data_IF_478263603518
#
_entry.id   IF_478263603518
#
_cell.length_a   1.000
_cell.length_b   1.000
_cell.length_c   1.000
_cell.angle_alpha   90.00
_cell.angle_beta   90.00
_cell.angle_gamma   90.00
#
_symmetry.space_group_name_H-M   'P 1'
#
loop_
_entity.id
_entity.type
_entity.pdbx_description
1 polymer ?
#
# COMPACT_ATOMS: atom_id res chain seq x y z
N UNK A 1 -33.31 -30.49 -4.62
CA UNK A 1 -33.95 -28.51 -4.87
C UNK A 1 -33.05 -27.74 -3.80
N UNK A 2 -31.92 -27.03 -4.12
CA UNK A 2 -30.94 -26.66 -3.11
C UNK A 2 -31.28 -25.24 -2.91
N UNK A 3 -31.27 -24.39 -2.35
CA UNK A 3 -31.96 -23.41 -2.18
C UNK A 3 -30.66 -22.54 -2.52
N UNK A 4 -30.37 -21.38 -3.00
CA UNK A 4 -29.02 -20.87 -3.16
C UNK A 4 -29.62 -18.91 -2.59
N UNK A 5 -29.41 -18.67 -1.57
CA UNK A 5 -29.75 -17.35 -1.03
C UNK A 5 -28.27 -16.38 -1.32
N UNK A 6 -29.07 -15.28 -2.33
CA UNK A 6 -28.11 -14.09 -2.51
C UNK A 6 -28.14 -12.94 -1.87
N UNK A 7 -27.34 -12.96 -0.84
CA UNK A 7 -27.21 -11.83 0.00
C UNK A 7 -26.58 -10.53 -0.93
N UNK A 8 -27.79 -9.65 -1.10
CA UNK A 8 -27.58 -8.13 -1.95
C UNK A 8 -27.30 -6.99 -0.53
N UNK A 9 -26.14 -6.69 -0.83
CA UNK A 9 -25.55 -6.26 -0.21
C UNK A 9 -25.57 -4.08 -0.56
N UNK A 10 -26.81 -3.87 0.19
CA UNK A 10 -26.80 -2.20 -0.63
C UNK A 10 -25.82 -1.23 0.85
N UNK A 11 -25.56 -0.83 -0.02
CA UNK A 11 -24.52 0.55 1.07
C UNK A 11 -25.72 2.04 0.93
N UNK A 12 -25.60 2.15 2.13
CA UNK A 12 -26.61 3.39 1.67
C UNK A 12 -25.45 4.61 2.15
N UNK A 13 -25.89 5.70 1.13
CA UNK A 13 -25.50 7.24 1.02
C UNK A 13 -26.31 7.54 1.86
N UNK A 14 -25.74 8.30 3.13
CA UNK A 14 -26.10 9.90 3.80
C UNK A 14 -25.24 10.82 3.80
N UNK A 15 -25.28 11.93 2.84
CA UNK A 15 -24.36 13.07 3.24
C UNK A 15 -24.31 14.31 4.18
N UNK A 16 -23.37 14.82 4.14
CA UNK A 16 -23.19 16.11 5.44
C UNK A 16 -21.91 16.56 5.42
N UNK A 17 -22.13 17.67 3.95
CA UNK A 17 -21.03 18.95 3.89
C UNK A 17 -20.05 18.00 2.90
N UNK A 18 -20.25 18.53 1.70
CA UNK A 18 -19.68 17.97 0.09
C UNK A 18 -18.58 18.15 -0.21
N UNK A 19 -17.32 17.63 -0.27
CA UNK A 19 -16.74 17.36 -1.57
C UNK A 19 -17.35 16.98 -2.72
N UNK A 20 -17.69 18.37 -3.69
CA UNK A 20 -18.62 18.53 -4.71
C UNK A 20 -18.39 17.03 -5.11
N UNK A 21 -19.50 16.65 -5.92
CA UNK A 21 -19.95 15.82 -6.40
C UNK A 21 -18.83 15.11 -7.32
N UNK A 22 -18.13 13.76 -7.50
CA UNK A 22 -17.10 13.30 -7.79
C UNK A 22 -16.51 12.70 -7.13
N UNK A 23 -16.29 11.08 -7.32
CA UNK A 23 -16.12 10.22 -6.31
C UNK A 23 -14.73 10.18 -5.64
N UNK A 24 -14.82 10.67 -4.20
CA UNK A 24 -13.46 10.34 -3.47
C UNK A 24 -12.68 9.54 -3.98
N UNK A 25 -11.35 8.62 -4.35
CA UNK A 25 -10.67 8.10 -4.36
C UNK A 25 -11.02 6.74 -3.76
N UNK A 26 -11.91 6.07 -3.99
CA UNK A 26 -12.44 4.81 -3.81
C UNK A 26 -10.74 4.21 -3.61
N UNK A 27 -10.36 3.06 -2.54
CA UNK A 27 -9.21 2.71 -2.12
C UNK A 27 -10.05 1.23 -2.34
N UNK A 28 -9.93 -0.07 -3.13
CA UNK A 28 -10.46 -1.12 -3.12
C UNK A 28 -9.23 -1.99 -2.98
N UNK A 29 -9.31 -2.71 -1.99
CA UNK A 29 -8.30 -4.08 -1.99
C UNK A 29 -8.69 -5.38 -2.55
N UNK A 30 -8.33 -5.44 -3.38
CA UNK A 30 -8.17 -6.81 -3.50
C UNK A 30 -7.36 -8.32 -3.50
N UNK A 31 -7.88 -9.28 -2.91
CA UNK A 31 -7.18 -10.46 -2.44
C UNK A 31 -6.92 -11.49 -3.04
N UNK A 32 -7.69 -11.45 -4.50
CA UNK A 32 -7.62 -12.32 -5.38
C UNK A 32 -6.10 -12.46 -6.11
N UNK A 33 -5.59 -13.70 -6.28
CA UNK A 33 -4.30 -13.70 -6.58
C UNK A 33 -3.88 -13.42 -8.09
N UNK A 34 -3.53 -11.99 -8.07
CA UNK A 34 -3.59 -10.58 -9.40
C UNK A 34 -2.26 -11.55 -10.02
N UNK A 35 -1.11 -12.15 -10.18
CA UNK A 35 0.18 -12.57 -10.45
C UNK A 35 0.27 -13.64 -11.09
N UNK A 36 1.42 -13.75 -12.01
CA UNK A 36 1.51 -15.34 -12.38
C UNK A 36 3.07 -14.47 -13.24
N UNK A 37 3.58 -15.65 -12.51
CA UNK A 37 5.53 -15.80 -13.46
C UNK A 37 5.34 -16.80 -15.18
N UNK A 38 5.18 -16.57 -15.87
CA UNK A 38 4.88 -17.13 -17.23
C UNK A 38 6.28 -16.77 -17.87
N UNK A 39 7.03 -18.16 -17.85
CA UNK A 39 8.47 -18.13 -18.51
C UNK A 39 9.34 -16.78 -18.91
N UNK A 40 9.10 -16.43 -17.32
CA UNK A 40 10.11 -14.89 -16.87
C UNK A 40 9.59 -13.83 -16.84
N UNK A 41 8.30 -13.67 -16.82
CA UNK A 41 7.34 -12.59 -17.25
C UNK A 41 6.51 -12.73 -15.87
N UNK A 42 6.88 -11.50 -15.24
CA UNK A 42 5.75 -11.39 -14.03
C UNK A 42 4.75 -10.95 -14.95
N UNK A 43 3.22 -11.07 -14.67
CA UNK A 43 2.12 -10.49 -15.06
C UNK A 43 1.46 -10.39 -13.99
N UNK A 44 0.75 -8.93 -13.78
CA UNK A 44 0.03 -8.74 -12.69
C UNK A 44 -1.25 -7.90 -13.11
N UNK A 45 -2.60 -8.45 -13.10
CA UNK A 45 -3.61 -8.58 -13.47
C UNK A 45 -4.62 -8.25 -12.52
N UNK A 46 -4.46 -6.59 -12.73
CA UNK A 46 -5.35 -6.14 -11.33
C UNK A 46 -7.39 -6.09 -12.15
N UNK A 47 -8.22 -5.73 -11.01
CA UNK A 47 -9.81 -5.41 -10.95
C UNK A 47 -9.74 -3.99 -10.63
N UNK A 48 -10.23 -3.19 -11.37
CA UNK A 48 -10.58 -1.80 -11.43
C UNK A 48 -12.25 -1.87 -10.83
N UNK A 49 -12.64 -0.64 -10.10
CA UNK A 49 -13.71 -0.33 -9.74
C UNK A 49 -15.08 -0.84 -10.24
N UNK A 50 -14.97 -0.93 -12.09
CA UNK A 50 -16.05 -0.99 -12.75
C UNK A 50 -15.84 -2.55 -13.37
N UNK A 51 -14.91 -2.89 -12.07
CA UNK A 51 -14.82 -4.85 -12.81
C UNK A 51 -14.34 -5.31 -13.91
N UNK A 52 -13.53 -4.21 -14.61
CA UNK A 52 -12.59 -4.28 -16.10
C UNK A 52 -11.03 -4.57 -15.21
N UNK A 53 -10.44 -6.22 -15.92
CA UNK A 53 -9.36 -6.20 -15.80
C UNK A 53 -7.90 -5.75 -16.19
N UNK A 54 -7.04 -5.13 -16.03
CA UNK A 54 -5.84 -4.38 -16.61
C UNK A 54 -4.91 -5.51 -16.00
N UNK A 55 -3.96 -6.08 -17.22
CA UNK A 55 -2.82 -6.63 -17.02
C UNK A 55 -1.43 -5.67 -17.53
N UNK A 56 -0.78 -5.32 -16.53
CA UNK A 56 0.52 -5.11 -16.78
C UNK A 56 1.57 -6.22 -16.66
N UNK A 57 2.70 -6.33 -17.74
CA UNK A 57 3.54 -7.27 -17.79
C UNK A 57 4.96 -6.26 -17.40
N UNK A 58 5.86 -6.81 -16.91
CA UNK A 58 7.48 -6.82 -17.10
C UNK A 58 7.84 -6.45 -18.04
N UNK A 59 7.37 -7.66 -19.34
CA UNK A 59 8.15 -7.69 -20.81
C UNK A 59 7.84 -6.97 -21.67
N UNK A 60 6.71 -6.38 -21.47
CA UNK A 60 5.70 -5.52 -22.54
C UNK A 60 5.80 -4.20 -21.91
N UNK A 61 5.31 -4.22 -20.54
CA UNK A 61 5.02 -2.35 -20.04
C UNK A 61 6.04 -1.45 -19.33
N UNK A 62 6.92 -2.66 -19.30
CA UNK A 62 8.39 -1.68 -18.27
C UNK A 62 8.96 -0.90 -19.02
N UNK A 63 8.96 0.51 -18.63
CA UNK A 63 9.63 1.30 -18.76
C UNK A 63 11.28 1.65 -17.94
N UNK A 64 11.13 0.72 -16.72
CA UNK A 64 12.51 0.81 -16.41
C UNK A 64 12.52 -0.61 -15.12
N UNK A 65 13.90 -1.09 -15.18
CA UNK A 65 13.90 -1.86 -14.34
C UNK A 65 15.44 -2.43 -13.23
N UNK A 66 15.81 -2.26 -12.30
CA UNK A 66 16.58 -2.45 -11.50
C UNK A 66 16.74 -3.56 -10.43
N UNK A 67 18.15 -3.76 -9.96
CA UNK A 67 18.42 -4.44 -8.67
C UNK A 67 17.93 -3.66 -7.62
N UNK A 68 16.77 -4.23 -7.00
CA UNK A 68 16.12 -3.97 -5.68
C UNK A 68 16.94 -4.99 -4.15
N UNK A 69 17.26 -3.76 -3.06
CA UNK A 69 17.87 -4.69 -2.32
C UNK A 69 16.84 -5.22 -1.14
N UNK A 70 16.82 -6.72 -1.11
CA UNK A 70 16.52 -7.56 -0.04
C UNK A 70 17.07 -7.84 1.17
N UNK A 71 15.75 -7.38 2.32
CA UNK A 71 16.65 -8.14 3.58
C UNK A 71 16.39 -9.39 3.27
N UNK A 72 15.82 -10.60 2.88
CA UNK A 72 15.61 -11.79 2.99
C UNK A 72 17.22 -12.25 2.42
N UNK A 73 17.83 -12.95 3.63
CA UNK A 73 18.59 -13.81 3.42
C UNK A 73 18.57 -15.19 2.39
N UNK A 74 19.71 -14.54 1.31
CA UNK A 74 19.25 -15.97 -0.09
C UNK A 74 18.74 -15.29 -1.17
N UNK A 75 18.05 -14.38 -1.09
CA UNK A 75 16.77 -14.01 -1.89
C UNK A 75 17.81 -12.37 -2.81
N UNK A 76 17.12 -12.60 -4.08
CA UNK A 76 17.39 -11.15 -5.00
C UNK A 76 16.11 -10.63 -5.38
N UNK A 77 16.10 -9.24 -5.40
CA UNK A 77 15.34 -8.29 -5.51
C UNK A 77 15.57 -7.45 -6.95
N UNK A 78 14.16 -7.47 -7.52
CA UNK A 78 13.97 -6.73 -8.80
C UNK A 78 12.72 -5.34 -8.69
N UNK A 79 12.77 -4.41 -8.98
CA UNK A 79 11.99 -3.25 -9.39
C UNK A 79 11.70 -2.97 -10.97
N UNK A 80 10.65 -2.95 -10.89
CA UNK A 80 10.34 -2.24 -12.28
C UNK A 80 9.18 -0.87 -12.00
N UNK A 81 9.04 0.07 -12.99
CA UNK A 81 8.40 0.78 -13.37
C UNK A 81 7.46 0.40 -14.77
N UNK A 82 6.03 0.45 -14.31
CA UNK A 82 5.41 -0.14 -15.48
C UNK A 82 4.59 0.91 -16.15
N UNK A 83 4.52 1.02 -17.28
CA UNK A 83 3.50 1.75 -17.78
C UNK A 83 2.93 1.34 -18.87
N UNK A 84 1.49 1.20 -19.03
CA UNK A 84 0.89 0.98 -19.67
C UNK A 84 0.07 1.77 -20.62
N UNK A 85 -0.08 2.26 -21.94
CA UNK A 85 -0.61 3.64 -22.20
C UNK A 85 -2.19 3.21 -23.64
N UNK A 86 -3.10 3.60 -22.75
CA UNK A 86 -3.96 3.25 -23.80
C UNK A 86 -4.60 4.78 -24.41
N UNK A 87 -5.64 4.42 -25.37
CA UNK A 87 -5.90 5.81 -26.29
C UNK A 87 -7.06 6.70 -25.13
N UNK A 88 -7.09 5.99 -24.35
CA UNK A 88 -8.58 6.96 -23.15
C UNK A 88 -7.87 7.04 -21.74
N UNK A 89 -7.06 6.12 -21.23
CA UNK A 89 -6.41 5.89 -20.20
C UNK A 89 -5.02 5.84 -20.42
N UNK A 90 -4.30 5.55 -18.97
CA UNK A 90 -3.17 5.58 -18.29
C UNK A 90 -3.10 4.58 -17.34
N UNK A 91 -1.97 3.77 -17.20
CA UNK A 91 -1.62 2.86 -15.99
C UNK A 91 -0.05 2.76 -15.52
N UNK A 92 0.03 3.75 -14.30
CA UNK A 92 1.48 3.88 -13.97
C UNK A 92 1.60 2.99 -12.80
N UNK A 93 2.28 1.46 -12.89
CA UNK A 93 2.73 0.35 -12.16
C UNK A 93 3.88 1.04 -11.90
N UNK A 94 4.08 0.45 -10.58
CA UNK A 94 5.53 -0.23 -9.56
C UNK A 94 5.60 -1.27 -8.75
N UNK A 95 6.50 -2.14 -9.34
CA UNK A 95 6.38 -3.66 -8.84
C UNK A 95 7.82 -3.71 -8.04
N UNK A 96 8.38 -4.46 -7.08
CA UNK A 96 8.96 -5.24 -6.29
C UNK A 96 8.73 -6.63 -6.41
N UNK A 97 9.91 -7.43 -6.83
CA UNK A 97 9.75 -9.17 -6.37
C UNK A 97 11.19 -9.03 -5.87
N UNK A 98 11.35 -9.78 -4.41
CA UNK A 98 11.93 -10.30 -4.45
C UNK A 98 11.88 -12.29 -4.09
N UNK A 99 12.96 -12.97 -4.85
CA UNK A 99 13.49 -14.14 -5.07
C UNK A 99 14.19 -15.11 -4.69
N UNK A 100 14.07 -16.61 -3.92
CA UNK A 100 15.33 -17.21 -3.64
C UNK A 100 16.07 -17.65 -4.84
N UNK A 101 17.09 -17.84 -5.36
CA UNK A 101 17.64 -18.23 -6.15
C UNK A 101 17.89 -20.11 -6.19
N UNK A 102 17.67 -20.33 -4.98
CA UNK A 102 17.59 -21.92 -4.81
C UNK A 102 16.03 -22.26 -5.20
N UNK A 103 15.33 -21.75 -4.86
CA UNK A 103 14.17 -22.51 -4.68
C UNK A 103 12.98 -21.29 -5.27
N UNK A 104 12.33 -21.19 -6.59
CA UNK A 104 11.83 -20.61 -7.31
C UNK A 104 9.86 -20.46 -6.72
N UNK A 105 10.13 -21.62 -5.79
CA UNK A 105 8.71 -21.04 -5.02
C UNK A 105 8.57 -19.88 -4.18
N UNK A 106 9.63 -19.42 -3.50
CA UNK A 106 10.00 -18.54 -2.43
C UNK A 106 10.21 -17.62 -3.42
N UNK A 107 9.27 -16.49 -3.63
CA UNK A 107 9.11 -15.13 -3.75
C UNK A 107 8.13 -14.50 -3.26
N UNK A 108 8.09 -12.99 -3.30
CA UNK A 108 6.96 -12.55 -2.84
C UNK A 108 6.84 -11.33 -4.01
N UNK A 109 6.34 -11.02 -4.51
CA UNK A 109 6.04 -9.55 -5.22
C UNK A 109 4.97 -8.62 -4.73
N UNK A 110 5.48 -7.75 -5.15
CA UNK A 110 4.27 -6.42 -4.44
C UNK A 110 4.76 -4.85 -5.16
N UNK A 111 3.62 -4.23 -4.96
CA UNK A 111 3.50 -3.21 -5.97
C UNK A 111 1.98 -2.81 -5.76
N UNK A 112 2.22 -1.47 -6.64
CA UNK A 112 1.05 -0.07 -6.11
C UNK A 112 1.00 0.06 -7.71
N UNK A 113 0.03 0.82 -8.23
CA UNK A 113 -0.03 1.03 -9.69
C UNK A 113 -1.52 2.39 -9.50
N UNK A 114 -1.09 2.91 -10.28
CA UNK A 114 -2.24 4.24 -10.83
C UNK A 114 -2.72 4.54 -11.81
N UNK A 115 -4.11 5.03 -11.82
CA UNK A 115 -5.15 4.31 -12.92
C UNK A 115 -5.34 5.92 -13.34
N UNK A 116 -5.49 6.62 -14.16
CA UNK A 116 -5.57 7.81 -15.09
C UNK A 116 -6.81 7.97 -15.66
N UNK A 117 -7.95 7.19 -15.26
CA UNK A 117 -9.17 7.55 -16.33
C UNK A 117 -9.68 8.74 -17.53
N UNK A 118 -10.09 8.93 -18.37
CA UNK A 118 -9.78 9.45 -19.27
C UNK A 118 -8.45 10.53 -19.49
N UNK A 119 -7.81 10.39 -19.03
CA UNK A 119 -6.16 10.72 -19.72
C UNK A 119 -5.17 10.28 -20.35
N UNK A 120 -5.05 10.86 -20.99
CA UNK A 120 -3.99 10.16 -22.52
C UNK A 120 -2.53 10.60 -22.56
N UNK A 121 -1.43 9.32 -22.65
CA UNK A 121 -0.02 9.93 -22.41
C UNK A 121 0.47 10.84 -23.54
N UNK A 122 1.34 11.59 -23.75
CA UNK A 122 1.84 12.29 -22.22
C UNK A 122 1.25 12.98 -21.31
N UNK A 123 -0.21 13.45 -21.72
CA UNK A 123 -0.39 14.97 -21.06
C UNK A 123 -1.46 14.24 -19.49
N UNK A 124 -1.25 13.60 -19.38
CA UNK A 124 -1.85 12.86 -17.76
C UNK A 124 -1.08 13.93 -16.58
N UNK A 125 -2.62 14.10 -16.02
CA UNK A 125 -2.06 14.37 -14.68
C UNK A 125 -2.40 13.95 -13.53
N UNK A 126 -1.25 13.36 -12.87
CA UNK A 126 -0.81 12.90 -11.60
C UNK A 126 -1.80 13.17 -10.87
N UNK A 127 -2.03 14.45 -10.51
CA UNK A 127 -2.76 15.52 -9.43
C UNK A 127 -4.18 15.49 -10.27
N UNK A 128 -4.95 15.16 -10.62
CA UNK A 128 -6.20 14.52 -11.01
C UNK A 128 -6.89 13.76 -10.05
N UNK A 129 -7.99 14.44 -9.68
CA UNK A 129 -9.00 13.53 -8.16
C UNK A 129 -9.66 12.44 -8.75
N UNK A 130 -9.87 12.34 -10.27
CA UNK A 130 -10.22 10.32 -10.68
C UNK A 130 -8.92 9.55 -10.55
N UNK A 131 -7.69 10.49 -10.12
CA UNK A 131 -6.28 9.03 -10.07
C UNK A 131 -6.79 7.72 -9.19
N UNK A 132 -6.90 6.87 -9.49
CA UNK A 132 -7.18 5.72 -8.43
C UNK A 132 -5.65 4.72 -8.26
N UNK A 133 -5.95 4.56 -7.45
CA UNK A 133 -4.64 3.95 -6.81
C UNK A 133 -4.70 2.38 -6.56
N UNK A 134 -4.46 1.43 -6.36
CA UNK A 134 -4.25 0.02 -6.19
C UNK A 134 -3.00 -0.38 -5.73
N UNK A 135 -3.30 -1.98 -5.17
CA UNK A 135 -2.36 -2.55 -4.87
C UNK A 135 -2.12 -3.74 -4.63
N UNK A 136 -1.12 -4.62 -5.42
CA UNK A 136 -1.03 -6.31 -5.38
C UNK A 136 0.12 -6.31 -4.03
N UNK A 137 0.05 -7.50 -3.78
CA UNK A 137 0.82 -8.09 -2.97
C UNK A 137 0.44 -10.19 -3.66
N UNK A 138 1.73 -10.42 -4.04
CA UNK A 138 1.54 -11.62 -4.80
C UNK A 138 2.75 -12.90 -4.35
N UNK A 139 2.26 -13.46 -4.34
CA UNK A 139 3.45 -15.16 -4.23
C UNK A 139 2.62 -16.78 -3.63
N UNK A 140 3.59 -17.39 -3.69
CA UNK A 140 3.54 -18.99 -3.63
C UNK A 140 2.95 -18.55 -2.10
N UNK A 141 4.24 -18.15 -1.68
CA UNK A 141 4.04 -17.83 -0.06
C UNK A 141 2.61 -17.48 0.58
N UNK A 142 1.73 -16.46 -0.29
CA UNK A 142 0.36 -16.29 0.31
C UNK A 142 -0.40 -17.36 -1.02
N UNK A 143 -0.66 -18.38 -0.37
CA UNK A 143 -1.02 -19.56 -0.69
C UNK A 143 -2.35 -19.44 0.01
N UNK A 144 -3.87 -19.48 -0.54
CA UNK A 144 -5.17 -19.64 0.54
C UNK A 144 -5.32 -21.30 0.38
N UNK A 145 -4.73 -22.17 -0.05
CA UNK A 145 -4.60 -23.30 -0.20
C UNK A 145 -3.90 -24.03 0.99
N UNK A 146 -2.96 -23.46 1.20
CA UNK A 146 -1.80 -23.59 2.09
C UNK A 146 -1.37 -22.08 3.28
N UNK A 147 -1.90 -22.32 4.11
CA UNK A 147 -2.37 -21.11 5.40
C UNK A 147 -0.99 -21.12 5.78
N UNK A 148 -0.63 -20.09 6.27
CA UNK A 148 0.69 -19.96 7.35
C UNK A 148 0.20 -20.68 8.69
N UNK A 149 1.13 -21.18 8.96
CA UNK A 149 0.73 -22.30 10.78
C UNK A 149 1.24 -21.06 11.55
N UNK A 150 -0.07 -20.29 12.18
CA UNK A 150 0.56 -19.03 13.00
C UNK A 150 1.06 -20.00 14.37
N UNK A 151 1.60 -19.37 15.25
CA UNK A 151 1.50 -18.98 16.72
C UNK A 151 0.91 -19.56 17.34
N UNK A 152 0.88 -20.10 18.53
CA UNK A 152 -1.05 -20.06 19.35
C UNK A 152 -0.04 -19.51 20.62
N UNK A 153 1.39 -18.80 20.59
CA UNK A 153 1.30 -18.24 21.76
C UNK A 153 2.99 -17.07 21.24
N UNK A 154 3.01 -15.88 22.07
CA UNK A 154 4.21 -14.88 21.98
C UNK A 154 3.87 -13.50 20.95
N UNK A 155 5.00 -12.67 20.69
CA UNK A 155 4.48 -11.82 20.15
C UNK A 155 5.90 -11.95 18.59
N UNK A 156 6.02 -11.32 18.17
CA UNK A 156 6.43 -11.07 16.59
C UNK A 156 6.10 -9.63 15.82
N UNK A 157 7.34 -9.24 16.11
CA UNK A 157 7.69 -7.55 15.66
C UNK A 157 7.90 -7.93 13.83
N UNK A 158 7.31 -6.90 13.01
CA UNK A 158 8.10 -6.92 11.50
C UNK A 158 8.20 -5.36 11.27
N UNK A 159 9.12 -5.28 10.48
CA UNK A 159 10.18 -3.98 10.37
C UNK A 159 10.37 -4.18 8.78
N UNK A 160 9.77 -3.12 8.32
CA UNK A 160 10.51 -2.94 6.61
C UNK A 160 9.85 -1.89 5.67
N UNK A 161 10.34 -1.92 4.60
CA UNK A 161 10.23 -0.80 3.85
C UNK A 161 8.47 -0.47 3.22
N UNK A 162 8.07 0.48 3.23
CA UNK A 162 6.32 0.50 2.72
C UNK A 162 6.64 1.94 1.73
N UNK A 163 5.80 1.86 0.71
CA UNK A 163 5.96 2.64 -0.18
C UNK A 163 4.16 3.27 -0.90
N UNK A 164 4.45 4.21 -1.42
CA UNK A 164 2.73 4.77 -1.96
C UNK A 164 3.17 5.95 -2.49
N UNK A 165 1.58 6.42 -2.09
CA UNK A 165 1.23 7.96 -2.74
C UNK A 165 1.17 8.83 -1.35
N UNK A 166 1.36 9.88 -1.49
CA UNK A 166 1.14 10.99 -1.27
C UNK A 166 -0.08 12.05 -1.44
N UNK A 167 -1.14 12.29 -1.43
CA UNK A 167 -2.12 13.77 -2.07
C UNK A 167 -2.44 14.65 -0.65
N UNK A 168 -2.84 16.22 -1.37
CA UNK A 168 -2.25 17.08 -0.33
C UNK A 168 -3.09 18.42 -1.15
N UNK A 169 -4.17 18.60 -0.81
CA UNK A 169 -4.81 19.58 -0.96
C UNK A 169 -4.81 20.67 0.20
N UNK A 170 -4.34 21.85 -0.39
CA UNK A 170 -4.05 23.02 0.65
C UNK A 170 -5.28 24.07 1.25
N UNK A 171 -5.66 23.54 2.30
CA UNK A 171 -6.81 24.69 3.26
C UNK A 171 -6.89 26.32 2.93
N UNK A 172 -7.55 27.06 3.82
CA UNK A 172 -7.66 28.11 4.22
C UNK A 172 -6.65 29.13 4.80
N UNK A 173 -5.29 28.16 5.50
CA UNK A 173 -4.26 28.79 5.73
C UNK A 173 -3.53 28.89 5.20
N UNK A 174 -3.61 28.69 3.72
CA UNK A 174 -2.32 29.03 2.83
C UNK A 174 -2.88 30.21 1.93
N UNK A 175 -1.71 30.62 0.96
CA UNK A 175 -1.79 31.87 0.44
C UNK A 175 -3.28 31.85 -0.84
N UNK A 176 -3.79 32.61 -1.09
CA UNK A 176 -5.20 32.63 -1.83
C UNK A 176 -4.71 32.22 -3.43
N UNK A 177 -3.11 32.06 -3.78
CA UNK A 177 -2.70 31.25 -4.76
C UNK A 177 -2.66 29.73 -4.85
N UNK A 178 -2.64 29.55 -3.33
CA UNK A 178 -2.15 27.86 -3.30
C UNK A 178 -3.58 27.20 -2.78
N UNK A 179 -4.16 27.88 -2.05
CA UNK A 179 -5.72 27.57 -1.35
C UNK A 179 -6.03 26.60 -2.52
N UNK A 180 -6.63 25.54 -2.16
CA UNK A 180 -7.57 24.43 -3.07
C UNK A 180 -6.58 24.17 -4.09
N UNK A 181 -5.62 24.17 -3.82
CA UNK A 181 -4.49 23.35 -4.91
C UNK A 181 -4.43 21.97 -4.45
N UNK A 182 -4.06 21.11 -5.76
CA UNK A 182 -3.43 19.90 -4.35
C UNK A 182 -2.18 19.10 -5.52
N UNK A 183 -1.32 18.85 -4.49
CA UNK A 183 0.12 17.98 -5.17
C UNK A 183 -0.75 16.35 -5.00
N UNK A 184 0.76 15.82 -5.48
CA UNK A 184 0.49 14.10 -5.52
C UNK A 184 2.12 13.82 -5.61
N UNK A 185 2.36 12.74 -4.52
CA UNK A 185 3.81 12.57 -4.60
C UNK A 185 3.56 11.11 -4.28
N UNK A 186 5.04 10.66 -4.73
CA UNK A 186 5.48 9.12 -4.30
C UNK A 186 5.95 9.21 -3.06
N UNK A 187 6.10 8.41 -1.97
CA UNK A 187 6.49 8.16 -1.01
C UNK A 187 7.19 6.95 -0.28
N UNK A 188 8.06 6.57 0.42
CA UNK A 188 8.32 5.60 1.08
C UNK A 188 8.91 6.13 2.55
N UNK A 189 8.90 5.07 3.31
CA UNK A 189 9.22 4.69 4.48
C UNK A 189 9.50 3.55 5.43
N UNK A 190 9.24 3.21 7.07
CA UNK A 190 9.33 2.55 7.38
C UNK A 190 7.92 2.16 7.98
N UNK A 191 7.26 0.97 7.67
CA UNK A 191 6.06 0.16 8.86
C UNK A 191 6.71 -0.54 9.48
N UNK A 192 6.05 -0.21 10.81
CA UNK A 192 6.43 -1.49 11.52
C UNK A 192 4.71 -2.13 12.41
N UNK A 193 4.83 -3.59 12.77
CA UNK A 193 3.87 -4.47 12.78
C UNK A 193 4.33 -5.04 14.08
N UNK A 194 3.30 -5.13 15.10
CA UNK A 194 3.15 -5.97 15.65
C UNK A 194 2.10 -6.83 15.78
N UNK A 195 2.76 -8.50 15.97
CA UNK A 195 1.78 -9.62 15.82
C UNK A 195 1.81 -10.24 17.40
N UNK A 196 0.50 -9.99 18.37
CA UNK A 196 0.31 -10.39 19.30
C UNK A 196 -0.53 -11.78 19.15
N UNK A 197 0.25 -13.07 19.02
CA UNK A 197 -0.07 -14.53 18.48
C UNK A 197 -1.65 -15.25 19.81
N UNK A 198 -1.37 -14.54 21.38
CA UNK A 198 -2.59 -15.05 22.19
C UNK A 198 -3.40 -14.54 22.05
N UNK A 199 -3.31 -13.34 21.56
CA UNK A 199 -4.59 -12.06 21.62
C UNK A 199 -4.80 -12.40 20.51
N UNK A 200 -4.34 -13.00 19.25
CA UNK A 200 -5.02 -12.65 18.07
C UNK A 200 -4.61 -11.44 17.19
N UNK A 201 -4.20 -10.33 17.42
CA UNK A 201 -4.19 -9.17 16.99
C UNK A 201 -2.66 -8.66 16.62
N UNK A 202 -2.90 -7.58 15.29
CA UNK A 202 -2.26 -7.05 15.00
C UNK A 202 -2.05 -5.67 15.03
N UNK A 203 -1.37 -4.95 15.34
CA UNK A 203 -1.23 -3.47 15.15
C UNK A 203 0.26 -2.82 14.57
N UNK A 204 0.17 -1.49 14.22
CA UNK A 204 1.47 -1.10 13.71
C UNK A 204 1.05 0.55 13.71
N UNK A 205 2.62 0.57 12.85
CA UNK A 205 2.63 2.08 12.33
C UNK A 205 3.44 2.57 11.44
N UNK A 206 2.92 3.35 10.34
CA UNK A 206 3.72 3.91 8.96
C UNK A 206 4.57 5.29 9.92
N UNK A 207 5.66 5.85 10.05
CA UNK A 207 5.98 6.89 10.06
C UNK A 207 7.13 7.25 11.21
N UNK A 208 6.48 6.24 12.40
CA UNK A 208 6.90 5.98 13.20
C UNK A 208 8.73 6.15 13.81
N UNK A 209 9.07 4.94 12.54
CA UNK A 209 10.39 4.74 12.75
C UNK A 209 11.38 5.75 11.63
N UNK A 210 11.19 7.18 11.73
CA UNK A 210 11.87 7.47 10.17
C UNK A 210 10.68 8.05 9.71
N UNK A 211 11.58 8.91 8.70
CA UNK A 211 9.59 9.95 8.04
C UNK A 211 9.55 9.44 6.84
N UNK A 212 8.01 10.04 7.06
CA UNK A 212 7.89 9.39 5.37
C UNK A 212 8.64 10.10 4.57
N UNK A 213 9.34 9.81 3.40
CA UNK A 213 9.96 10.78 2.34
C UNK A 213 9.61 10.48 1.18
N UNK A 214 9.74 11.66 0.42
CA UNK A 214 8.90 11.79 -0.98
C UNK A 214 10.06 11.32 -1.82
N UNK A 215 9.94 10.54 -2.39
CA UNK A 215 10.84 9.41 -3.63
C UNK A 215 9.75 9.42 -4.86
N UNK A 216 10.27 10.81 -5.85
CA UNK A 216 10.05 10.72 -7.30
C UNK A 216 10.13 9.83 -8.25
N UNK A 217 10.87 8.31 -7.76
CA UNK A 217 11.66 7.67 -9.05
C UNK A 217 10.82 7.07 -9.86
N UNK A 218 9.64 6.83 -9.95
CA UNK A 218 8.98 6.31 -10.72
C UNK A 218 8.21 7.67 -11.53
N UNK A 219 7.22 8.32 -10.92
CA UNK A 219 7.14 8.97 -11.73
C UNK A 219 7.55 9.83 -12.51
N UNK A 220 8.64 10.69 -12.03
CA UNK A 220 9.70 10.72 -12.94
C UNK A 220 10.24 10.14 -14.25
N UNK A 221 10.62 8.94 -14.21
CA UNK A 221 10.94 7.85 -15.06
C UNK A 221 9.83 7.48 -16.03
N UNK A 222 8.31 7.88 -15.75
CA UNK A 222 7.85 7.23 -16.48
C UNK A 222 6.79 8.59 -17.47
N UNK A 223 7.29 9.91 -16.86
CA UNK A 223 6.45 11.10 -17.45
C UNK A 223 7.40 12.37 -18.17
N UNK A 224 8.76 11.88 -18.12
CA UNK A 224 10.03 12.54 -19.14
C UNK A 224 9.52 14.05 -18.88
N UNK A 225 8.72 15.11 -17.93
CA UNK A 225 7.83 16.02 -17.78
C UNK A 225 8.29 16.47 -16.69
N UNK A 226 8.16 15.65 -15.40
CA UNK A 226 8.29 16.06 -13.73
C UNK A 226 9.46 16.36 -13.76
N UNK A 227 10.11 17.64 -13.87
CA UNK A 227 11.50 17.76 -13.71
C UNK A 227 12.07 17.43 -12.31
N UNK A 228 13.44 16.84 -12.80
CA UNK A 228 14.28 16.32 -11.43
C UNK A 228 14.43 17.86 -10.35
N UNK A 229 13.94 18.76 -10.80
CA UNK A 229 13.55 20.27 -10.01
C UNK A 229 12.93 19.92 -9.30
N UNK A 230 13.20 19.80 -7.65
CA UNK A 230 12.09 19.77 -7.03
C UNK A 230 10.98 20.55 -7.18
N UNK A 231 9.50 20.43 -6.98
CA UNK A 231 8.20 21.21 -7.25
C UNK A 231 8.32 21.32 -5.27
N UNK A 232 8.53 22.39 -5.00
CA UNK A 232 9.19 22.98 -3.72
C UNK A 232 7.67 22.23 -3.22
N UNK A 233 7.35 21.01 -2.30
CA UNK A 233 6.55 20.96 -1.62
C UNK A 233 5.88 21.48 -0.40
N UNK A 234 5.20 22.51 -0.45
CA UNK A 234 4.67 23.29 0.95
C UNK A 234 4.23 22.33 1.52
N UNK A 235 3.39 21.55 1.46
CA UNK A 235 3.82 20.31 2.32
C UNK A 235 4.23 18.85 2.54
N UNK A 236 5.02 18.90 3.20
CA UNK A 236 5.89 17.80 2.97
C UNK A 236 4.88 16.58 4.00
N UNK A 237 4.93 15.39 3.67
CA UNK A 237 4.79 13.99 4.05
C UNK A 237 5.63 13.65 5.70
N UNK A 238 6.32 14.24 5.79
CA UNK A 238 7.70 13.96 6.60
C UNK A 238 7.12 13.72 8.27
N UNK A 239 7.07 13.88 9.35
CA UNK A 239 6.84 13.99 10.20
C UNK A 239 5.43 13.06 10.56
N UNK A 240 4.64 13.29 9.43
CA UNK A 240 3.39 12.21 9.81
C UNK A 240 3.43 10.85 9.81
N UNK A 241 2.92 10.43 11.41
CA UNK A 241 2.90 8.91 11.69
C UNK A 241 1.27 8.52 11.80
N UNK A 242 1.13 7.29 10.99
CA UNK A 242 -0.27 6.83 10.78
C UNK A 242 0.18 5.54 11.42
N UNK A 243 -1.17 5.73 13.10
CA UNK A 243 -1.40 4.62 13.81
C UNK A 243 -1.96 3.88 13.63
N UNK A 244 -2.12 2.12 13.50
CA UNK A 244 -3.00 1.42 13.59
C UNK A 244 -3.66 0.59 14.42
N UNK A 245 -4.55 0.80 15.45
CA UNK A 245 -4.98 0.20 16.51
C UNK A 245 -4.83 -1.56 16.54
N UNK A 246 -4.62 -2.27 17.31
CA UNK A 246 -4.96 -3.38 16.98
C UNK A 246 -6.55 -3.76 16.62
N UNK A 247 -5.83 -4.94 15.59
CA UNK A 247 -7.19 -5.51 14.47
C UNK A 247 -6.69 -6.90 15.20
N UNK A 248 -7.83 -7.74 14.55
CA UNK A 248 -7.59 -9.16 14.41
C UNK A 248 -6.89 -9.95 13.65
N UNK A 249 -6.29 -10.58 13.15
CA UNK A 249 -6.16 -11.79 12.12
C UNK A 249 -6.81 -12.72 12.28
N UNK A 250 -6.97 -13.61 11.10
CA UNK A 250 -8.02 -14.94 11.00
C UNK A 250 -7.03 -15.91 10.90
N UNK A 251 -7.49 -17.36 11.17
CA UNK A 251 -6.43 -18.42 11.06
C UNK A 251 -5.68 -18.80 9.76
N UNK A 252 -6.28 -18.40 8.30
CA UNK A 252 -6.08 -17.98 7.16
C UNK A 252 -4.58 -17.51 7.13
N UNK A 253 -3.92 -16.39 7.70
CA UNK A 253 -3.18 -15.43 7.89
C UNK A 253 -3.51 -13.85 7.47
N UNK A 254 -4.76 -13.65 6.95
CA UNK A 254 -5.67 -12.48 6.62
C UNK A 254 -5.73 -11.95 7.69
N UNK A 255 -5.65 -10.49 8.03
CA UNK A 255 -5.66 -9.50 8.59
C UNK A 255 -6.81 -8.31 8.00
N UNK A 256 -7.10 -7.45 8.75
CA UNK A 256 -8.18 -6.07 8.60
C UNK A 256 -8.51 -5.16 9.44
N UNK A 257 -8.11 -4.12 9.49
CA UNK A 257 -8.44 -2.95 10.39
C UNK A 257 -8.73 -1.86 9.78
N UNK A 258 -9.97 -1.38 10.27
CA UNK A 258 -10.29 -0.15 10.08
C UNK A 258 -11.01 0.90 11.11
N UNK A 259 -10.50 0.47 12.26
CA UNK A 259 -11.25 0.90 14.04
C UNK A 259 -9.95 1.28 14.28
N UNK A 260 -9.86 2.57 14.78
CA UNK A 260 -8.82 2.76 16.00
C UNK A 260 -7.48 3.37 14.98
N UNK A 261 -7.28 4.06 13.72
CA UNK A 261 -6.08 4.77 12.76
C UNK A 261 -6.74 6.19 12.88
N UNK A 262 -4.94 6.37 13.52
CA UNK A 262 -4.94 7.66 13.97
C UNK A 262 -4.07 8.83 13.07
N UNK A 263 -3.73 9.80 13.33
CA UNK A 263 -2.84 10.46 12.58
C UNK A 263 -1.83 11.44 13.45
N UNK A 264 -0.89 11.70 13.56
CA UNK A 264 -0.25 12.49 14.26
C UNK A 264 0.80 13.88 13.38
N UNK A 265 1.19 14.79 13.75
CA UNK A 265 2.26 15.51 12.91
C UNK A 265 2.38 16.44 14.23
N UNK A 266 3.80 16.70 14.49
CA UNK A 266 3.98 18.04 15.60
C UNK A 266 3.70 19.21 15.18
N UNK A 267 3.40 19.61 13.84
CA UNK A 267 3.33 21.30 13.67
C UNK A 267 2.01 21.07 13.22
N UNK A 268 1.26 20.59 12.56
CA UNK A 268 -0.34 20.58 12.45
C UNK A 268 -1.18 20.08 13.32
N UNK A 269 -2.62 20.58 12.88
CA UNK A 269 -3.44 19.96 14.23
C UNK A 269 -4.27 18.91 13.12
N UNK A 270 -4.42 18.03 13.61
CA UNK A 270 -5.57 16.99 12.92
C UNK A 270 -6.56 17.02 13.62
N UNK A 271 -7.92 17.75 12.37
CA UNK A 271 -9.29 17.75 12.61
C UNK A 271 -9.88 16.28 12.79
N UNK A 272 -10.29 15.21 11.99
CA UNK A 272 -10.37 14.63 11.63
C UNK A 272 -10.07 13.62 10.72
N UNK A 273 -10.12 11.98 11.18
CA UNK A 273 -9.62 11.17 10.02
C UNK A 273 -11.20 10.49 9.32
N UNK A 274 -10.95 10.57 8.07
CA UNK A 274 -12.32 10.57 7.09
C UNK A 274 -12.69 8.77 7.15
N UNK A 275 -11.02 8.46 6.68
CA UNK A 275 -10.78 7.00 6.27
C UNK A 275 -9.75 6.16 6.94
N UNK A 276 -9.49 5.43 7.57
CA UNK A 276 -8.49 4.78 7.36
C UNK A 276 -8.32 3.11 7.48
N UNK A 277 -7.62 2.63 7.32
CA UNK A 277 -7.34 0.93 6.85
C UNK A 277 -5.68 0.29 6.73
N UNK A 278 -6.11 -0.83 7.45
CA UNK A 278 -4.81 -1.84 7.12
C UNK A 278 -5.13 -3.15 6.55
N UNK A 279 -4.54 -3.77 5.82
CA UNK A 279 -5.43 -4.92 5.34
C UNK A 279 -4.23 -5.66 4.89
N UNK A 280 -3.85 -7.15 5.14
CA UNK A 280 -2.68 -7.42 4.88
C UNK A 280 -2.81 -9.20 4.83
N UNK A 281 -1.82 -10.14 4.27
CA UNK A 281 -1.55 -11.08 4.90
C UNK A 281 -0.50 -11.63 5.37
N UNK A 282 -0.01 -13.13 6.31
CA UNK A 282 1.41 -13.67 7.14
C UNK A 282 1.26 -14.43 5.96
N UNK A 283 2.90 -14.82 5.70
CA UNK A 283 3.84 -15.67 4.85
C UNK A 283 3.58 -16.83 5.30
N UNK A 284 3.15 -18.24 4.39
CA UNK A 284 3.00 -19.28 4.94
C UNK A 284 4.57 -19.94 5.32
N UNK A 285 5.40 -19.48 4.64
CA UNK A 285 6.55 -19.97 5.19
C UNK A 285 7.42 -19.28 6.28
N UNK A 286 8.16 -19.87 7.31
CA UNK A 286 8.49 -19.59 8.18
C UNK A 286 9.88 -19.58 8.40
N UNK A 287 10.13 -18.15 9.22
CA UNK A 287 11.59 -18.05 10.24
C UNK A 287 12.33 -19.41 10.82
N UNK A 288 13.63 -18.65 10.96
CA UNK A 288 14.07 -19.61 11.64
C UNK A 288 13.36 -20.05 13.05
N UNK A 289 13.18 -19.13 13.36
CA UNK A 289 11.81 -19.08 15.00
C UNK A 289 10.75 -19.72 14.59
N UNK A 290 10.01 -20.25 13.53
CA UNK A 290 9.00 -21.05 13.25
C UNK A 290 7.69 -19.70 13.23
N UNK A 291 8.42 -18.23 13.38
CA UNK A 291 6.91 -17.39 13.10
C UNK A 291 6.72 -17.35 11.16
N UNK A 292 5.59 -16.93 10.91
CA UNK A 292 5.93 -16.14 9.61
C UNK A 292 6.62 -15.27 9.39
N UNK A 293 7.34 -15.53 8.44
CA UNK A 293 9.15 -14.76 8.14
C UNK A 293 8.28 -13.36 7.51
N UNK A 294 7.31 -13.21 7.32
CA UNK A 294 6.94 -11.93 6.36
C UNK A 294 5.94 -11.62 6.69
N UNK A 295 4.88 -10.28 6.56
CA UNK A 295 4.03 -9.30 6.35
C UNK A 295 4.24 -8.84 5.71
N UNK A 296 2.64 -8.92 4.46
CA UNK A 296 2.23 -7.50 3.63
C UNK A 296 1.17 -7.27 3.69
N UNK A 297 1.21 -6.22 3.02
CA UNK A 297 -0.40 -5.83 3.16
C UNK A 297 -0.36 -3.92 2.15
N UNK A 298 -1.75 -3.87 2.38
CA UNK A 298 -1.65 -2.92 1.76
C UNK A 298 -2.81 -1.89 3.24
N UNK A 299 -1.81 -0.24 3.46
CA UNK A 299 -2.47 0.47 4.43
C UNK A 299 -2.81 1.87 3.51
N UNK A 300 -3.78 2.91 4.00
CA UNK A 300 -4.02 4.12 4.10
C UNK A 300 -5.02 5.04 5.00
N UNK A 301 -4.79 6.29 4.76
CA UNK A 301 -5.72 7.24 5.58
C UNK A 301 -5.68 8.07 4.78
N UNK A 302 -7.58 9.17 4.99
CA UNK A 302 -7.56 10.02 4.45
C UNK A 302 -8.00 11.24 5.29
N UNK A 303 -7.18 11.94 5.90
CA UNK A 303 -7.45 13.27 7.31
C UNK A 303 -7.74 14.43 6.37
N UNK A 304 -8.00 15.32 7.45
CA UNK A 304 -8.39 16.75 7.26
C UNK A 304 -7.21 17.55 8.83
N UNK A 305 -7.29 18.35 8.07
CA UNK A 305 -6.03 19.20 9.04
C UNK A 305 -7.38 20.61 9.64
N UNK A 306 -7.06 21.28 10.86
CA UNK A 306 -7.47 22.25 11.10
C UNK A 306 -7.97 23.55 10.47
N UNK A 307 -7.10 23.68 9.43
CA UNK A 307 -6.80 24.35 8.47
C UNK A 307 -7.66 24.47 7.13
N UNK A 308 -8.53 23.06 7.34
CA UNK A 308 -9.18 22.72 6.05
C UNK A 308 -8.52 21.51 4.88
N UNK A 309 -7.16 21.69 5.08
CA UNK A 309 -6.40 20.73 4.42
C UNK A 309 -6.61 19.41 4.59
N UNK A 310 -6.48 18.42 3.24
CA UNK A 310 -7.01 17.15 2.95
C UNK A 310 -5.99 16.38 2.46
N UNK A 311 -5.80 15.10 3.50
CA UNK A 311 -4.40 14.31 3.13
C UNK A 311 -5.29 12.93 2.80
N UNK A 312 -4.30 12.54 1.84
CA UNK A 312 -4.47 11.16 1.91
C UNK A 312 -2.88 10.52 1.83
N UNK A 313 -2.85 9.56 2.75
CA UNK A 313 -1.03 8.91 2.78
C UNK A 313 -1.55 7.26 2.58
N UNK A 314 -1.20 6.75 1.55
CA UNK A 314 -1.59 5.19 1.13
C UNK A 314 -0.42 4.82 0.83
N UNK A 315 -0.20 3.19 1.04
CA UNK A 315 0.94 2.54 0.15
C UNK A 315 0.84 1.12 0.13
N UNK A 316 1.78 0.36 0.48
CA UNK A 316 2.16 -0.95 0.20
C UNK A 316 3.01 -1.60 1.06
N UNK A 317 3.43 -2.67 2.28
CA UNK A 317 4.21 -2.91 2.69
C UNK A 317 4.65 -4.01 2.54
N UNK A 318 5.93 -4.49 2.72
CA UNK A 318 6.63 -5.62 2.84
C UNK A 318 7.23 -5.77 4.16
N UNK A 319 6.60 -6.50 5.12
CA UNK A 319 7.84 -6.59 6.38
C UNK A 319 8.49 -7.98 6.74
N UNK A 320 9.81 -8.05 6.69
CA UNK A 320 9.91 -9.05 7.57
C UNK A 320 10.02 -9.57 8.88
N UNK A 321 9.85 -10.75 9.28
CA UNK A 321 10.03 -10.41 10.60
C UNK A 321 11.71 -10.06 11.79
N UNK A 322 11.28 -9.54 12.29
CA UNK A 322 12.67 -9.21 13.17
C UNK A 322 12.76 -10.81 14.05
N UNK A 323 14.39 -10.87 14.63
CA UNK A 323 14.16 -12.12 15.44
C UNK A 323 13.47 -12.08 16.31
N UNK A 324 12.48 -12.98 16.35
CA UNK A 324 12.20 -13.45 17.57
C UNK A 324 12.14 -13.33 18.96
N UNK A 325 11.52 -12.74 19.92
CA UNK A 325 12.07 -12.40 21.15
C UNK A 325 10.63 -13.25 22.13
N UNK A 326 10.99 -14.35 22.88
CA UNK A 326 9.81 -15.09 23.60
C UNK A 326 9.75 -14.04 24.97
N UNK A 327 8.26 -13.91 24.69
CA UNK A 327 7.97 -13.12 25.92
C UNK A 327 8.55 -13.63 27.60
N UNK A 328 9.08 -14.69 27.26
CA UNK A 328 10.08 -15.08 28.97
C UNK A 328 11.35 -14.24 29.16
N UNK A 329 11.72 -13.37 28.18
CA UNK A 329 13.10 -12.54 28.23
C UNK A 329 12.77 -11.09 29.08
N UNK A 330 11.83 -10.84 29.32
CA UNK A 330 11.36 -9.29 29.79
C UNK A 330 11.28 -9.23 31.17
N UNK A 331 12.40 -10.28 31.70
CA UNK A 331 12.30 -9.93 33.37
C UNK A 331 13.89 -10.35 33.57
N UNK A 332 14.54 -9.65 33.10
CA UNK A 332 16.21 -9.57 32.97
C UNK A 332 16.72 -8.19 33.45
#
# INVERSE_FOLDING_TARGET
MKHVIAALLTTIFLGGCAFGGGGGPAVQVDFERTTSFEDNELIIQTTQFDGTRVRLSTLHDAESAGPFATEMPGHEGRAWTLLQKNEEDAFLGYAVVSWNKEDPSDYLAAGWWMHFANQRYPDIDPYHDDTQIYAFIDGPEIDPNNPPSLPAMGTASYSGGAGGRYLYKYGDSWSEDVQGKASTEEITGIMTLTADFTAGTIEGCWGCVGDLAVQRRHLVSAFDRIEEEPVELLAHPKDYNVHFAPGKFNPDGTFEIREGVTVTHPERSIDRIRYGYLAGHFSNRQDSAGNPRLVSGFGGVLFVEDDGSASIISGIFNTLSEAFRASAQNQG
#
